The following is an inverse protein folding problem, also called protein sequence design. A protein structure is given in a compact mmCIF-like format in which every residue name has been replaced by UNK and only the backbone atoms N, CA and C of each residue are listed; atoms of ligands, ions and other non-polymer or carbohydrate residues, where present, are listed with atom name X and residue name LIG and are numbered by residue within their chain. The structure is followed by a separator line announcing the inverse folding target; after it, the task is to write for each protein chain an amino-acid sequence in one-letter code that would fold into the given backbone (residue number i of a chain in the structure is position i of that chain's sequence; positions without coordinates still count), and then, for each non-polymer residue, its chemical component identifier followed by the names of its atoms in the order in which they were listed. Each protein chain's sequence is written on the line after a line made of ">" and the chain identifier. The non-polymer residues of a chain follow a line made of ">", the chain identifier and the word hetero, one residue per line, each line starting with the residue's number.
data_IF_796529385606
#
_entry.id   IF_796529385606
#
_cell.length_a   1.000
_cell.length_b   1.000
_cell.length_c   1.000
_cell.angle_alpha   90.00
_cell.angle_beta   90.00
_cell.angle_gamma   90.00
#
_symmetry.space_group_name_H-M   'P 1'
#
loop_
_entity.id
_entity.type
_entity.pdbx_description
1 polymer ?
#
# COMPACT_ATOMS: atom_id res chain seq x y z
N UNK A 1 15.05 6.07 -8.08
CA UNK A 1 14.02 5.08 -6.62
C UNK A 1 12.74 5.03 -7.49
N UNK A 2 12.42 3.58 -7.00
CA UNK A 2 10.99 2.73 -7.65
C UNK A 2 10.19 3.28 -5.81
N UNK A 3 9.62 3.66 -5.72
CA UNK A 3 8.43 3.93 -4.95
C UNK A 3 7.74 2.90 -4.38
N UNK A 4 7.51 1.53 -5.21
CA UNK A 4 6.46 0.65 -4.86
C UNK A 4 7.15 -0.30 -6.21
N UNK A 5 7.10 -1.36 -5.63
CA UNK A 5 7.37 -2.90 -7.22
C UNK A 5 6.83 -3.77 -6.70
N UNK A 6 5.10 -4.37 -7.36
CA UNK A 6 4.79 -4.82 -7.05
C UNK A 6 4.17 -6.48 -7.74
N UNK A 7 4.74 -7.62 -6.83
CA UNK A 7 4.71 -8.95 -8.45
C UNK A 7 3.79 -9.40 -7.42
N UNK A 8 3.22 -9.70 -6.48
CA UNK A 8 2.04 -9.69 -5.69
C UNK A 8 0.43 -10.56 -6.43
N UNK A 9 0.46 -8.66 -7.43
CA UNK A 9 -0.65 -8.99 -8.14
C UNK A 9 0.06 -9.33 -9.50
N UNK A 10 1.13 -9.19 -9.91
CA UNK A 10 1.78 -9.28 -10.99
C UNK A 10 2.62 -10.52 -11.12
N UNK A 11 2.01 -11.48 -11.64
CA UNK A 11 2.04 -13.29 -12.49
C UNK A 11 2.93 -12.71 -13.51
N UNK A 12 3.43 -11.74 -14.01
CA UNK A 12 3.93 -12.01 -15.35
C UNK A 12 5.79 -12.29 -14.92
N UNK A 13 6.33 -11.46 -13.94
CA UNK A 13 7.59 -11.82 -14.01
C UNK A 13 8.28 -13.15 -13.19
N UNK A 14 7.04 -13.56 -12.74
CA UNK A 14 7.22 -15.27 -12.02
C UNK A 14 7.39 -15.96 -13.77
N UNK A 15 6.26 -15.73 -14.50
CA UNK A 15 6.19 -16.79 -15.58
C UNK A 15 7.09 -15.86 -16.54
N UNK A 16 7.40 -14.65 -16.86
CA UNK A 16 8.97 -14.65 -17.45
C UNK A 16 10.05 -15.61 -17.18
N UNK A 17 10.22 -15.16 -15.69
CA UNK A 17 11.10 -15.98 -15.28
C UNK A 17 11.34 -17.55 -15.20
N UNK A 18 9.99 -18.15 -14.88
CA UNK A 18 9.86 -19.73 -15.47
C UNK A 18 10.58 -19.90 -16.84
N UNK A 19 9.91 -19.11 -17.95
CA UNK A 19 9.78 -19.88 -19.00
C UNK A 19 10.93 -19.06 -19.89
N UNK A 20 11.88 -18.39 -19.65
CA UNK A 20 13.14 -18.35 -19.92
C UNK A 20 14.34 -18.21 -19.20
N UNK A 21 14.06 -18.99 -17.71
CA UNK A 21 15.13 -19.81 -17.14
C UNK A 21 15.81 -18.07 -16.62
N UNK A 22 15.22 -16.71 -16.48
CA UNK A 22 16.05 -15.73 -16.58
C UNK A 22 16.68 -16.04 -15.22
N UNK A 23 17.89 -15.51 -14.84
CA UNK A 23 18.67 -15.19 -13.66
C UNK A 23 18.53 -13.60 -12.86
N UNK A 24 18.82 -13.57 -11.71
CA UNK A 24 18.20 -12.86 -10.79
C UNK A 24 19.06 -11.41 -11.56
N UNK A 25 20.41 -11.46 -12.15
CA UNK A 25 20.87 -9.87 -12.81
C UNK A 25 19.47 -9.90 -14.08
N UNK A 26 19.17 -10.67 -14.86
CA UNK A 26 18.49 -10.43 -15.94
C UNK A 26 16.85 -9.87 -15.74
N UNK A 27 16.34 -10.61 -14.21
CA UNK A 27 15.39 -9.96 -13.63
C UNK A 27 15.50 -8.53 -13.55
N UNK A 28 16.54 -8.21 -13.07
CA UNK A 28 16.92 -6.85 -12.62
C UNK A 28 16.87 -5.84 -13.52
N UNK A 29 17.61 -6.23 -14.62
CA UNK A 29 17.81 -5.72 -15.39
C UNK A 29 16.52 -5.67 -16.69
N UNK A 30 15.46 -6.34 -16.65
CA UNK A 30 13.81 -6.21 -16.89
C UNK A 30 13.20 -5.39 -16.52
N UNK A 31 13.35 -5.70 -15.00
CA UNK A 31 12.00 -4.56 -13.94
C UNK A 31 12.65 -3.49 -14.08
N UNK A 32 13.56 -2.67 -13.86
CA UNK A 32 14.20 -1.77 -13.97
C UNK A 32 14.11 -1.40 -15.41
N UNK A 33 14.38 -2.02 -16.77
CA UNK A 33 13.72 -0.92 -18.01
C UNK A 33 12.45 -0.97 -18.09
N UNK A 34 11.03 -1.64 -17.68
CA UNK A 34 10.28 -1.70 -17.29
C UNK A 34 9.45 -0.12 -16.51
N UNK A 35 10.33 -0.10 -15.45
CA UNK A 35 10.48 0.82 -14.81
C UNK A 35 10.52 2.12 -15.57
N UNK A 36 11.76 2.79 -16.04
CA UNK A 36 12.31 3.26 -17.14
C UNK A 36 11.08 3.80 -18.24
N UNK A 37 10.60 2.77 -19.07
CA UNK A 37 9.25 2.42 -19.86
C UNK A 37 8.11 3.49 -19.19
N UNK A 38 7.26 3.34 -17.85
CA UNK A 38 6.74 3.70 -17.31
C UNK A 38 7.48 4.95 -16.64
N UNK A 39 8.08 5.54 -16.21
CA UNK A 39 8.63 6.99 -16.46
C UNK A 39 8.41 7.78 -17.41
N UNK A 40 8.58 7.34 -18.63
CA UNK A 40 8.78 7.97 -20.14
C UNK A 40 7.29 8.07 -20.66
N UNK A 41 6.47 7.54 -19.74
CA UNK A 41 4.77 6.60 -20.51
C UNK A 41 4.34 8.26 -19.46
N UNK A 42 4.47 8.33 -18.20
CA UNK A 42 3.94 9.16 -17.00
C UNK A 42 4.65 10.35 -18.01
N UNK A 43 5.71 10.66 -17.76
CA UNK A 43 5.82 11.82 -18.34
C UNK A 43 5.33 12.26 -19.87
N UNK A 44 5.59 11.59 -20.77
CA UNK A 44 4.50 11.85 -22.15
C UNK A 44 3.42 12.72 -21.82
N UNK A 45 2.28 12.06 -20.40
CA UNK A 45 1.46 12.47 -20.00
C UNK A 45 1.39 13.41 -19.09
N UNK A 46 2.35 14.19 -19.03
CA UNK A 46 3.00 15.62 -18.41
C UNK A 46 2.69 14.98 -16.42
N UNK A 47 3.14 13.80 -16.42
CA UNK A 47 3.04 13.35 -15.32
C UNK A 47 4.57 12.74 -14.54
N UNK A 48 4.88 13.84 -13.36
CA UNK A 48 6.24 13.35 -12.99
C UNK A 48 5.89 12.09 -11.81
N UNK A 49 6.80 11.19 -12.22
CA UNK A 49 6.63 10.10 -11.19
C UNK A 49 6.86 10.24 -9.71
N UNK A 50 7.77 11.55 -9.61
CA UNK A 50 8.39 11.61 -8.10
C UNK A 50 7.47 12.20 -7.45
N UNK A 51 6.23 12.86 -8.28
CA UNK A 51 5.11 13.55 -7.70
C UNK A 51 3.86 12.32 -7.34
N UNK A 52 4.12 11.00 -7.33
CA UNK A 52 3.02 10.11 -7.16
C UNK A 52 3.75 9.41 -5.50
N UNK A 53 4.66 10.12 -5.24
CA UNK A 53 5.94 9.18 -4.01
C UNK A 53 4.26 8.90 -2.66
N UNK A 54 4.00 10.22 -2.31
CA UNK A 54 3.15 10.36 -1.12
C UNK A 54 1.71 9.05 -1.74
N UNK A 55 1.12 8.77 -2.37
CA UNK A 55 0.21 7.82 -2.95
C UNK A 55 1.16 6.59 -3.10
N UNK A 56 2.43 6.69 -3.64
CA UNK A 56 2.16 4.87 -3.54
C UNK A 56 3.33 4.15 -2.11
N UNK A 57 3.59 5.10 -1.28
CA UNK A 57 4.24 5.02 -0.04
C UNK A 57 3.26 5.22 1.20
N UNK A 58 3.29 4.22 1.66
CA UNK A 58 2.22 4.49 3.19
C UNK A 58 2.90 5.70 4.31
N UNK A 59 1.73 6.36 4.46
CA UNK A 59 2.27 7.74 5.59
C UNK A 59 2.98 6.95 7.41
N UNK A 60 3.74 8.00 7.22
CA UNK A 60 4.78 7.55 8.64
C UNK A 60 4.62 8.66 9.45
N UNK A 61 3.92 9.43 9.31
CA UNK A 61 4.04 11.05 10.21
C UNK A 61 2.60 10.89 11.29
N UNK A 62 1.40 10.22 10.52
CA UNK A 62 0.43 9.83 11.33
C UNK A 62 -0.79 11.34 11.12
N UNK A 63 0.08 11.82 9.86
CA UNK A 63 -1.41 13.32 9.72
C UNK A 63 -2.29 12.84 9.01
N UNK A 64 -2.61 11.31 8.59
CA UNK A 64 -2.98 10.97 7.73
C UNK A 64 -3.36 9.37 7.70
N UNK A 65 -4.54 8.85 7.08
CA UNK A 65 -5.22 7.52 7.28
C UNK A 65 -5.34 6.46 6.33
N UNK A 66 -5.10 5.49 6.65
CA UNK A 66 -6.09 4.38 5.66
C UNK A 66 -7.48 3.82 5.84
N UNK A 67 -8.37 4.60 5.02
CA UNK A 67 -9.72 3.80 5.71
C UNK A 67 -10.33 3.29 4.79
N UNK A 68 -11.25 1.78 5.09
CA UNK A 68 -12.50 1.43 4.59
C UNK A 68 -13.47 1.73 4.37
N UNK A 69 -14.50 1.71 4.06
CA UNK A 69 -15.37 1.98 4.03
C UNK A 69 -16.11 0.93 3.40
N UNK A 70 -17.86 0.38 4.40
CA UNK A 70 -18.47 -0.86 4.19
C UNK A 70 -19.86 -0.22 3.48
N UNK A 71 -19.96 -1.28 2.59
CA UNK A 71 -21.31 -1.37 1.99
C UNK A 71 -21.85 -2.57 1.98
N UNK A 72 -22.94 -2.48 2.23
CA UNK A 72 -24.29 -3.83 1.88
C UNK A 72 -24.69 -4.05 0.24
N UNK A 73 -23.57 -4.62 -0.24
CA UNK A 73 -24.18 -5.01 -2.09
C UNK A 73 -25.39 -5.15 -2.21
N UNK A 74 -26.36 -6.05 -1.13
CA UNK A 74 -27.91 -6.51 -1.14
C UNK A 74 -28.79 -5.66 -1.01
N UNK A 75 -28.59 -4.74 -0.33
CA UNK A 75 -29.56 -3.26 -0.10
C UNK A 75 -29.52 -2.93 -1.73
N UNK A 76 -28.49 -3.21 -2.65
CA UNK A 76 -29.05 -2.03 -3.78
C UNK A 76 -29.26 -2.56 -4.70
N UNK A 77 -30.69 -2.04 -5.82
CA UNK A 77 -31.26 -2.57 -6.48
C UNK A 77 -30.20 -2.11 -7.79
N UNK A 78 -29.46 -2.73 -8.02
CA UNK A 78 -28.31 -2.75 -9.27
C UNK A 78 -27.54 -3.97 -9.12
N UNK A 79 -27.20 -4.30 -10.27
CA UNK A 79 -26.26 -5.83 -10.49
C UNK A 79 -24.75 -4.91 -10.66
N UNK A 80 -24.68 -3.85 -10.74
CA UNK A 80 -23.34 -2.97 -10.78
C UNK A 80 -23.57 -2.10 -9.87
N UNK A 81 -23.57 -2.33 -8.51
CA UNK A 81 -23.52 -2.12 -7.40
C UNK A 81 -22.18 -1.14 -6.72
N UNK A 82 -21.12 -1.32 -7.97
CA UNK A 82 -19.74 -0.28 -7.84
C UNK A 82 -20.32 0.44 -8.61
N UNK A 83 -20.76 0.76 -9.16
CA UNK A 83 -21.07 1.69 -10.38
C UNK A 83 -22.26 2.55 -9.51
N UNK A 84 -23.08 2.04 -8.61
CA UNK A 84 -23.87 2.94 -7.60
C UNK A 84 -23.27 3.78 -6.45
N UNK A 85 -22.52 2.87 -6.10
CA UNK A 85 -21.36 3.26 -4.75
C UNK A 85 -20.29 4.66 -5.41
N UNK A 86 -19.85 4.37 -5.93
CA UNK A 86 -18.68 5.50 -7.01
C UNK A 86 -19.59 6.70 -7.51
N UNK A 87 -20.77 6.46 -8.39
CA UNK A 87 -21.38 7.78 -8.25
C UNK A 87 -22.02 8.81 -6.96
N UNK A 88 -21.66 8.27 -5.64
CA UNK A 88 -21.84 9.09 -4.42
C UNK A 88 -20.00 9.19 -3.74
N UNK A 89 -19.25 8.28 -4.21
CA UNK A 89 -18.29 8.02 -3.41
C UNK A 89 -16.88 9.69 -3.77
N UNK A 90 -17.31 9.55 -5.86
CA UNK A 90 -16.46 10.33 -6.42
C UNK A 90 -16.80 11.71 -6.26
N UNK A 91 -18.47 12.59 -5.63
CA UNK A 91 -18.04 13.83 -5.69
C UNK A 91 -17.60 14.35 -4.32
N UNK A 92 -17.28 13.36 -3.61
CA UNK A 92 -16.92 13.62 -2.25
C UNK A 92 -14.89 13.68 -2.27
N UNK A 93 -14.73 13.17 -3.50
CA UNK A 93 -13.15 13.38 -3.29
C UNK A 93 -12.89 14.75 -3.51
N UNK A 94 -12.00 15.19 -3.15
CA UNK A 94 -11.08 16.73 -3.13
C UNK A 94 -9.96 16.38 -4.14
N UNK A 95 -10.40 17.33 -5.09
CA UNK A 95 -9.29 18.12 -6.12
C UNK A 95 -8.04 18.16 -5.87
N UNK A 96 -8.05 18.56 -4.78
CA UNK A 96 -6.15 18.98 -4.04
C UNK A 96 -5.59 17.80 -3.59
N UNK A 97 -6.25 16.67 -3.20
CA UNK A 97 -6.14 15.71 -2.19
C UNK A 97 -5.14 14.46 -3.59
N UNK A 98 -4.29 13.51 -2.67
CA UNK A 98 -3.62 12.64 -3.09
C UNK A 98 -4.10 11.20 -2.61
N UNK A 99 -4.82 10.15 -3.25
CA UNK A 99 -4.92 8.99 -2.66
C UNK A 99 -5.18 7.76 -3.67
N UNK A 100 -4.22 6.70 -3.16
CA UNK A 100 -4.86 5.26 -4.01
C UNK A 100 -6.03 4.52 -3.78
N UNK A 101 -7.43 4.51 -4.19
CA UNK A 101 -8.60 4.24 -4.18
C UNK A 101 -8.21 2.49 -4.73
N UNK A 102 -9.17 1.59 -3.90
CA UNK A 102 -9.17 0.46 -4.07
C UNK A 102 -10.63 -0.23 -3.73
N UNK A 103 -11.10 -0.82 -4.22
CA UNK A 103 -12.32 -1.91 -4.50
C UNK A 103 -12.73 -2.97 -4.37
N UNK A 104 -14.00 -3.80 -4.08
CA UNK A 104 -13.78 -5.33 -4.37
C UNK A 104 -14.72 -5.53 -3.30
N UNK A 105 -15.50 -7.04 -3.47
CA UNK A 105 -16.29 -7.75 -2.00
C UNK A 105 -15.47 -7.45 -1.30
N UNK A 106 -15.86 -8.21 -0.13
CA UNK A 106 -15.32 -8.45 1.06
C UNK A 106 -14.90 -10.30 1.15
N UNK A 107 -13.82 -11.05 0.35
CA UNK A 107 -13.84 -12.17 0.34
C UNK A 107 -13.34 -13.35 1.58
N UNK A 108 -13.66 -14.11 2.24
CA UNK A 108 -13.19 -14.88 3.11
C UNK A 108 -12.13 -15.43 2.77
N UNK A 109 -12.09 -15.56 1.08
CA UNK A 109 -10.77 -16.17 1.10
C UNK A 109 -10.68 -17.78 1.70
N UNK A 110 -11.57 -18.56 1.90
CA UNK A 110 -11.43 -20.24 2.31
C UNK A 110 -10.93 -19.92 3.73
N UNK A 111 -11.34 -18.45 4.63
CA UNK A 111 -11.23 -18.62 6.23
C UNK A 111 -13.20 -18.74 6.10
N UNK A 112 -13.24 -19.62 7.77
CA UNK A 112 -14.40 -19.54 8.37
C UNK A 112 -15.67 -18.50 8.16
N UNK A 113 -16.91 -17.98 7.75
CA UNK A 113 -17.28 -17.38 7.97
C UNK A 113 -17.52 -16.63 9.34
N UNK A 114 -17.63 -17.37 10.28
CA UNK A 114 -17.32 -17.07 11.78
C UNK A 114 -16.53 -16.22 12.28
N UNK A 115 -15.43 -16.82 11.58
CA UNK A 115 -13.76 -15.58 11.37
C UNK A 115 -14.09 -14.17 10.26
N UNK A 116 -14.80 -14.16 9.00
CA UNK A 116 -15.03 -13.36 8.22
C UNK A 116 -15.95 -12.29 9.11
N UNK A 117 -17.18 -12.84 9.84
CA UNK A 117 -17.89 -11.97 10.45
C UNK A 117 -17.08 -11.17 12.28
N UNK A 118 -16.54 -12.01 12.72
CA UNK A 118 -15.79 -11.72 13.69
C UNK A 118 -14.76 -10.25 13.91
N UNK A 119 -13.90 -10.42 12.49
CA UNK A 119 -13.24 -9.83 11.60
C UNK A 119 -13.98 -8.15 11.25
N UNK A 120 -15.14 -8.61 10.45
CA UNK A 120 -15.60 -7.41 10.02
C UNK A 120 -16.23 -6.09 11.37
N UNK A 121 -16.76 -7.00 12.53
CA UNK A 121 -17.53 -6.61 13.77
C UNK A 121 -16.40 -5.85 14.49
N UNK A 122 -15.39 -6.91 14.34
CA UNK A 122 -13.77 -5.80 15.47
C UNK A 122 -13.33 -4.54 14.56
N UNK A 123 -13.34 -4.60 13.84
CA UNK A 123 -12.86 -3.45 12.80
C UNK A 123 -13.65 -2.47 12.17
N UNK A 124 -14.85 -2.50 11.82
CA UNK A 124 -15.70 -1.69 11.05
C UNK A 124 -16.85 -1.26 12.47
N UNK A 125 -16.99 0.54 11.79
CA UNK A 125 -17.56 1.47 12.94
C UNK A 125 -18.95 1.20 12.21
N UNK A 126 -20.29 0.48 13.18
CA UNK A 126 -21.29 0.89 12.13
C UNK A 126 -22.10 2.11 12.16
N UNK A 127 -22.55 1.99 11.70
CA UNK A 127 -23.23 3.51 11.19
C UNK A 127 -24.87 3.36 10.68
N UNK A 128 -25.20 2.46 10.13
CA UNK A 128 -26.33 1.70 9.48
C UNK A 128 -26.37 0.12 9.65
N UNK A 129 -27.38 -0.03 10.25
CA UNK A 129 -27.93 -1.99 10.30
C UNK A 129 -27.99 -2.23 9.28
N UNK A 130 -27.12 -4.00 9.37
CA UNK A 130 -26.89 -4.80 8.68
C UNK A 130 -27.02 -6.18 9.16
N UNK A 131 -27.59 -7.05 8.27
CA UNK A 131 -27.25 -8.38 8.62
C UNK A 131 -26.69 -8.90 7.68
N UNK A 132 -25.49 -9.60 8.65
CA UNK A 132 -24.64 -10.61 7.68
C UNK A 132 -25.30 -12.11 7.71
N UNK A 133 -24.93 -12.15 6.38
CA UNK A 133 -25.19 -13.52 5.82
C UNK A 133 -24.07 -14.23 5.21
N UNK A 134 -23.81 -13.24 4.44
CA UNK A 134 -22.20 -13.91 3.90
C UNK A 134 -21.01 -12.78 3.97
N UNK A 135 -19.95 -12.93 3.60
CA UNK A 135 -18.77 -12.00 3.90
C UNK A 135 -18.83 -11.09 2.68
N UNK A 136 -18.93 -12.08 1.30
CA UNK A 136 -19.15 -11.18 -0.36
C UNK A 136 -20.14 -10.49 -0.54
N UNK A 137 -21.25 -10.18 0.56
CA UNK A 137 -22.33 -9.75 0.14
C UNK A 137 -22.00 -7.76 1.00
N UNK A 138 -20.81 -7.51 0.97
CA UNK A 138 -19.85 -6.61 1.70
C UNK A 138 -19.08 -5.69 0.37
N UNK A 139 -19.47 -5.26 -0.06
CA UNK A 139 -18.61 -4.52 -0.94
C UNK A 139 -17.45 -3.22 -0.11
N UNK A 140 -16.15 -3.57 -0.38
CA UNK A 140 -15.20 -2.50 0.41
C UNK A 140 -14.70 -1.36 -0.69
N UNK A 141 -14.75 0.01 -0.21
CA UNK A 141 -13.86 0.94 -0.53
C UNK A 141 -13.04 1.48 0.19
N UNK A 142 -11.50 0.92 -0.23
CA UNK A 142 -10.54 1.36 0.61
C UNK A 142 -9.48 2.76 -0.10
N UNK A 143 -9.87 3.76 0.88
CA UNK A 143 -8.78 4.66 0.20
C UNK A 143 -7.45 5.23 1.62
N UNK A 144 -6.24 5.15 1.08
CA UNK A 144 -5.26 5.85 1.54
C UNK A 144 -4.93 7.31 1.57
N UNK A 145 -3.89 7.92 2.64
CA UNK A 145 -3.70 9.00 2.96
C UNK A 145 -5.11 10.48 2.47
N UNK A 146 -6.28 9.52 3.60
CA UNK A 146 -7.41 10.30 3.98
C UNK A 146 -7.31 11.32 5.44
N UNK A 147 -7.47 12.84 5.75
CA UNK A 147 -7.55 13.34 6.81
C UNK A 147 -8.74 13.26 7.22
N UNK A 148 -9.06 13.41 8.91
CA UNK A 148 -9.85 13.39 9.51
C UNK A 148 -11.64 14.26 9.09
N UNK A 149 -10.77 15.59 8.29
CA UNK A 149 -12.11 16.02 7.81
C UNK A 149 -12.59 15.61 6.69
N UNK A 150 -11.72 14.75 5.71
CA UNK A 150 -12.12 13.98 4.63
C UNK A 150 -12.93 13.08 5.28
N UNK A 151 -12.83 12.08 6.16
CA UNK A 151 -13.47 11.24 6.33
C UNK A 151 -14.79 11.64 7.09
N UNK A 152 -14.83 12.54 7.66
CA UNK A 152 -15.64 13.16 7.73
C UNK A 152 -17.29 13.41 7.02
N UNK A 153 -16.12 14.36 6.04
CA UNK A 153 -17.18 14.67 4.77
C UNK A 153 -17.54 13.41 4.38
N UNK A 154 -17.25 12.36 4.05
CA UNK A 154 -17.22 10.87 3.10
C UNK A 154 -18.65 10.27 4.11
N UNK A 155 -18.04 10.20 5.47
CA UNK A 155 -19.36 9.91 6.59
C UNK A 155 -20.44 10.78 6.57
N UNK A 156 -20.75 11.91 6.40
CA UNK A 156 -21.80 12.50 6.82
C UNK A 156 -22.46 12.43 4.75
N UNK A 157 -21.87 12.47 3.90
CA UNK A 157 -22.33 12.55 2.40
C UNK A 157 -22.84 10.99 1.88
N UNK A 158 -22.58 9.62 3.02
CA UNK A 158 -23.12 8.67 2.66
C UNK A 158 -23.90 8.18 3.98
N UNK A 159 -23.73 8.48 5.01
CA UNK A 159 -24.26 8.30 6.33
C UNK A 159 -26.28 7.70 5.91
N UNK A 160 -26.71 8.60 5.03
CA UNK A 160 -27.88 9.30 4.23
C UNK A 160 -28.25 7.36 3.93
N UNK A 161 -27.77 6.58 3.30
CA UNK A 161 -27.87 5.94 2.54
C UNK A 161 -28.31 4.12 3.17
N UNK A 162 -28.94 3.28 3.15
CA UNK A 162 -29.16 2.48 4.18
C UNK A 162 -27.80 1.29 4.02
N UNK A 163 -27.20 1.30 2.57
CA UNK A 163 -26.39 0.36 1.77
C UNK A 163 -25.03 0.64 2.41
N UNK A 164 -24.89 1.70 2.81
CA UNK A 164 -23.84 2.27 3.48
C UNK A 164 -23.72 1.95 5.18
N UNK A 165 -22.63 0.46 5.31
CA UNK A 165 -22.37 0.28 6.53
C UNK A 165 -21.65 0.86 7.73
N UNK A 166 -21.16 1.30 7.25
CA UNK A 166 -19.91 1.85 8.14
C UNK A 166 -18.41 1.96 7.62
N UNK A 167 -17.49 2.30 8.84
CA UNK A 167 -15.96 2.51 8.11
C UNK A 167 -15.14 1.80 9.19
N UNK A 168 -13.71 1.70 8.48
CA UNK A 168 -12.76 0.70 9.55
C UNK A 168 -11.80 2.09 9.42
N UNK A 169 -10.89 2.41 10.82
CA UNK A 169 -9.06 2.43 10.69
C UNK A 169 -8.23 1.27 9.86
N UNK A 170 -7.74 1.46 9.10
CA UNK A 170 -6.85 0.24 8.31
C UNK A 170 -5.49 1.18 8.20
N UNK A 171 -5.09 2.45 9.02
CA UNK A 171 -4.25 2.60 9.16
C UNK A 171 -3.03 1.95 9.80
N UNK A 172 -3.02 0.97 10.93
CA UNK A 172 -2.31 0.07 11.03
C UNK A 172 -2.57 -1.43 11.29
N UNK A 173 -1.76 -2.24 11.10
CA UNK A 173 -1.78 -3.67 11.06
C UNK A 173 -3.53 -4.35 11.93
N UNK A 174 -4.31 -5.05 11.37
CA UNK A 174 -4.94 -5.79 11.57
C UNK A 174 -5.98 -6.58 10.90
N UNK A 175 -6.78 -8.05 11.75
CA UNK A 175 -7.45 -8.78 10.64
C UNK A 175 -8.31 -8.29 9.65
N UNK A 176 -9.19 -7.60 9.64
CA UNK A 176 -9.53 -6.89 8.36
C UNK A 176 -8.36 -6.42 6.99
N UNK A 177 -7.39 -5.39 7.66
CA UNK A 177 -6.95 -4.58 6.53
C UNK A 177 -5.62 -6.48 5.80
N UNK A 178 -5.59 -7.10 6.68
CA UNK A 178 -4.66 -8.37 5.75
C UNK A 178 -5.73 -9.38 5.20
N UNK A 179 -6.99 -9.41 5.38
CA UNK A 179 -8.00 -10.02 4.34
C UNK A 179 -8.41 -9.31 2.97
N UNK A 180 -8.46 -7.55 2.92
CA UNK A 180 -8.47 -6.82 2.40
C UNK A 180 -7.55 -6.32 0.98
N UNK A 181 -6.00 -7.00 1.82
CA UNK A 181 -5.08 -6.86 1.10
C UNK A 181 -4.82 -7.22 -0.18
N UNK A 182 -5.43 -8.66 -0.38
CA UNK A 182 -5.90 -9.90 -0.97
C UNK A 182 -7.03 -10.08 -1.49
N UNK A 183 -7.85 -9.07 -1.12
CA UNK A 183 -9.53 -8.65 -1.64
C UNK A 183 -9.82 -7.93 -2.70
N UNK A 184 -9.35 -6.50 -2.52
CA UNK A 184 -9.13 -5.85 -3.06
C UNK A 184 -8.44 -5.07 -4.53
N UNK A 185 -9.15 -4.95 -5.42
CA UNK A 185 -8.19 -4.46 -6.52
C UNK A 185 -8.18 -2.87 -6.42
N UNK A 186 -6.87 -2.11 -6.89
CA UNK A 186 -6.58 -0.90 -7.12
C UNK A 186 -7.70 -0.31 -8.45
N UNK A 187 -8.35 0.09 -7.96
CA UNK A 187 -9.09 1.27 -8.94
C UNK A 187 -8.15 2.07 -9.81
N UNK A 188 -7.80 3.27 -9.11
CA UNK A 188 -6.92 4.02 -9.73
C UNK A 188 -6.41 4.83 -8.64
N UNK A 189 -5.20 5.52 -9.34
CA UNK A 189 -4.52 6.76 -8.38
C UNK A 189 -5.22 7.64 -8.26
N UNK A 190 -5.67 8.41 -7.46
CA UNK A 190 -6.05 10.03 -7.38
C UNK A 190 -5.20 10.73 -7.22
N UNK A 191 -4.92 11.58 -8.58
CA UNK A 191 -3.43 12.42 -7.94
C UNK A 191 -4.16 14.13 -8.38
N UNK A 192 -4.61 14.76 -7.35
CA UNK A 192 -5.55 15.95 -7.40
C UNK A 192 -6.53 16.27 -8.18
N UNK A 193 -6.73 16.45 -9.25
CA UNK A 193 -8.00 16.32 -10.41
C UNK A 193 -7.70 15.22 -11.26
N UNK A 194 -6.56 14.47 -11.42
CA UNK A 194 -6.48 13.39 -12.30
C UNK A 194 -6.52 12.34 -11.72
N UNK A 195 -6.90 11.41 -12.21
CA UNK A 195 -7.25 9.60 -12.19
C UNK A 195 -6.25 9.09 -12.75
N UNK A 196 -5.36 8.17 -12.71
CA UNK A 196 -4.37 7.91 -13.11
C UNK A 196 -4.95 6.22 -12.91
N UNK A 197 -5.25 5.11 -13.84
CA UNK A 197 -5.94 3.93 -13.65
C UNK A 197 -5.02 2.98 -15.11
N UNK A 198 -4.99 1.68 -14.92
CA UNK A 198 -5.14 0.89 -16.06
C UNK A 198 -5.56 0.56 -16.97
N UNK A 199 -5.14 0.60 -18.26
CA UNK A 199 -5.95 0.27 -19.71
C UNK A 199 -4.87 -1.11 -20.04
N UNK A 200 -5.81 -2.34 -21.35
CA UNK A 200 -5.45 -3.31 -21.45
C UNK A 200 -4.10 -3.19 -22.44
N UNK A 201 -3.45 -4.35 -22.13
CA UNK A 201 -2.19 -4.14 -22.70
C UNK A 201 -1.89 -4.05 -24.16
N UNK A 202 -2.78 -4.59 -24.89
CA UNK A 202 -3.35 -5.03 -26.59
C UNK A 202 -3.61 -2.76 -26.87
N UNK A 203 -3.88 -1.94 -26.06
CA UNK A 203 -4.05 -0.59 -26.24
C UNK A 203 -2.74 0.21 -26.51
N UNK A 204 -2.28 1.50 -26.81
CA UNK A 204 -1.90 2.29 -27.38
C UNK A 204 -1.56 3.12 -25.66
N UNK A 205 0.12 3.18 -25.04
CA UNK A 205 0.28 4.21 -24.26
C UNK A 205 -0.16 5.52 -24.05
N UNK A 206 -1.04 5.71 -25.91
CA UNK A 206 -0.89 7.26 -26.07
C UNK A 206 -2.74 6.94 -25.48
N UNK A 207 -3.37 6.53 -25.24
CA UNK A 207 -4.46 6.54 -25.21
C UNK A 207 -5.48 6.58 -23.45
N UNK A 208 -5.98 7.60 -23.25
CA UNK A 208 -6.62 7.76 -21.78
C UNK A 208 -8.02 7.39 -21.66
N UNK A 209 -8.00 6.61 -21.17
CA UNK A 209 -9.39 5.18 -21.18
C UNK A 209 -9.78 5.10 -19.65
N UNK A 210 -11.04 5.47 -19.38
CA UNK A 210 -11.69 4.98 -18.03
C UNK A 210 -12.44 3.49 -18.28
N UNK A 211 -12.02 2.18 -18.34
CA UNK A 211 -11.95 0.95 -18.34
C UNK A 211 -12.80 0.60 -17.31
N UNK A 212 -12.80 1.30 -16.31
CA UNK A 212 -14.22 1.06 -15.16
C UNK A 212 -15.63 1.22 -15.16
N UNK A 213 -15.46 2.28 -15.72
CA UNK A 213 -16.51 3.02 -16.33
C UNK A 213 -16.93 4.12 -15.67
N UNK A 214 -16.42 4.43 -14.10
CA UNK A 214 -16.71 4.93 -12.86
C UNK A 214 -16.66 6.41 -13.58
N UNK A 215 -18.07 7.16 -12.89
CA UNK A 215 -18.47 8.60 -13.33
C UNK A 215 -17.37 10.09 -12.91
N UNK A 216 -15.93 9.77 -13.33
CA UNK A 216 -14.84 10.52 -12.78
C UNK A 216 -15.07 11.76 -13.64
N UNK A 217 -14.89 11.64 -15.00
CA UNK A 217 -15.14 13.08 -16.07
C UNK A 217 -16.26 13.90 -15.34
N UNK A 218 -17.77 13.05 -15.30
CA UNK A 218 -18.90 13.72 -14.68
C UNK A 218 -18.47 14.72 -13.40
N UNK A 219 -17.78 13.68 -12.73
CA UNK A 219 -17.37 15.35 -11.39
C UNK A 219 -16.27 15.91 -12.00
N UNK A 220 -15.67 16.27 -13.38
CA UNK A 220 -14.33 16.86 -13.19
C UNK A 220 -12.83 16.33 -13.18
N UNK A 221 -13.22 15.13 -13.07
CA UNK A 221 -11.67 14.21 -13.23
C UNK A 221 -11.13 14.53 -14.51
N UNK A 222 -10.10 14.30 -14.72
CA UNK A 222 -9.03 14.08 -15.87
C UNK A 222 -8.71 12.84 -15.85
N UNK A 223 -8.99 12.12 -16.88
CA UNK A 223 -8.32 10.52 -16.90
C UNK A 223 -6.94 10.46 -17.31
N UNK A 224 -5.76 9.57 -16.71
CA UNK A 224 -4.73 9.31 -17.47
C UNK A 224 -5.21 7.76 -17.24
N UNK A 225 -4.64 7.17 -18.18
CA UNK A 225 -4.08 5.98 -17.80
C UNK A 225 -2.84 5.39 -19.10
N UNK A 226 -2.29 4.11 -18.59
CA UNK A 226 -1.05 3.23 -19.27
C UNK A 226 -1.38 1.99 -19.18
N UNK A 227 -0.86 1.22 -19.52
CA UNK A 227 -0.85 -0.41 -19.74
C UNK A 227 -0.64 -1.10 -18.52
N UNK A 228 -1.65 -2.17 -18.42
CA UNK A 228 -2.02 -2.90 -17.12
C UNK A 228 -0.51 -3.39 -16.31
N UNK A 229 0.48 -3.76 -17.03
CA UNK A 229 1.43 -4.68 -16.44
C UNK A 229 2.40 -3.15 -15.89
N UNK A 230 2.70 -2.12 -16.63
CA UNK A 230 3.18 -0.80 -16.05
C UNK A 230 2.53 -0.37 -14.75
N UNK A 231 1.15 -0.27 -14.82
CA UNK A 231 0.12 0.58 -13.74
C UNK A 231 0.49 -0.79 -12.41
N UNK A 232 0.20 -2.04 -12.84
CA UNK A 232 0.28 -3.10 -11.67
C UNK A 232 1.79 -3.03 -11.11
N UNK A 233 2.80 -2.91 -11.78
CA UNK A 233 4.17 -3.33 -11.37
C UNK A 233 4.59 -1.81 -10.50
N UNK A 234 4.00 -0.57 -10.48
CA UNK A 234 4.69 0.28 -10.15
C UNK A 234 4.13 1.04 -10.02
N UNK A 235 2.54 1.56 -10.03
CA UNK A 235 1.77 2.38 -9.98
C UNK A 235 0.34 1.47 -8.89
N UNK A 236 0.50 0.18 -8.58
CA UNK A 236 0.19 -0.13 -6.97
C UNK A 236 0.38 0.10 -5.64
N UNK A 237 -0.16 0.42 -5.29
CA UNK A 237 0.05 0.87 -3.29
C UNK A 237 -0.18 -0.90 -3.12
N UNK A 238 0.71 -1.11 -2.32
CA UNK A 238 0.63 -2.23 -1.54
C UNK A 238 -0.08 -2.37 -0.18
N UNK A 239 -1.28 -2.45 -0.23
CA UNK A 239 -1.90 -2.61 1.33
C UNK A 239 -1.32 -3.24 2.42
N UNK A 240 -0.65 -2.92 3.35
CA UNK A 240 0.44 -3.80 4.10
C UNK A 240 -0.74 -4.56 4.67
N UNK A 241 -0.11 -5.95 4.69
CA UNK A 241 -0.09 -7.12 5.72
C UNK A 241 0.19 -7.80 6.30
N UNK A 242 -0.49 -8.01 7.31
CA UNK A 242 1.04 -9.22 8.38
C UNK A 242 1.29 -10.95 7.31
N UNK A 243 0.72 -11.21 6.53
CA UNK A 243 0.87 -12.26 5.48
C UNK A 243 1.74 -11.52 4.34
N UNK A 244 2.75 -11.80 4.75
CA UNK A 244 3.76 -11.23 3.55
C UNK A 244 4.15 -12.47 2.39
N UNK A 245 3.71 -11.97 1.07
CA UNK A 245 4.18 -12.67 -0.12
C UNK A 245 6.28 -12.54 -0.09
N UNK A 246 6.27 -13.59 -0.28
CA UNK A 246 8.06 -13.88 -0.14
C UNK A 246 7.92 -13.87 -1.76
N UNK A 247 7.33 -14.34 -2.55
CA UNK A 247 8.06 -13.74 -4.06
C UNK A 247 7.87 -12.67 -4.41
N UNK A 248 6.72 -11.71 -4.12
CA UNK A 248 7.00 -10.65 -3.88
C UNK A 248 7.96 -9.97 -3.30
N UNK A 249 8.12 -10.43 -2.44
CA UNK A 249 9.51 -9.97 -1.73
C UNK A 249 10.83 -9.67 -2.10
N UNK A 250 11.18 -10.65 -2.98
CA UNK A 250 11.96 -11.26 -3.56
C UNK A 250 12.01 -10.65 -4.99
N UNK A 251 11.28 -10.24 -5.82
CA UNK A 251 11.16 -9.30 -6.86
C UNK A 251 11.34 -7.90 -6.57
N UNK A 252 10.85 -7.51 -5.43
CA UNK A 252 10.91 -5.94 -4.99
C UNK A 252 12.62 -5.91 -4.55
N UNK A 253 13.27 -6.85 -4.06
CA UNK A 253 14.86 -7.16 -3.48
C UNK A 253 15.33 -6.70 -5.21
N UNK A 254 15.01 -7.61 -5.62
CA UNK A 254 15.92 -7.62 -7.30
C UNK A 254 15.52 -6.51 -8.62
N UNK A 255 14.81 -5.47 -7.75
CA UNK A 255 14.84 -4.50 -8.12
C UNK A 255 16.04 -3.49 -7.79
N UNK A 256 16.90 -3.72 -6.72
CA UNK A 256 18.09 -2.78 -5.99
C UNK A 256 19.21 -4.33 -6.15
N UNK A 257 19.45 -5.02 -6.44
CA UNK A 257 19.93 -6.37 -5.99
C UNK A 257 19.96 -7.18 -7.13
N UNK A 258 21.17 -7.42 -8.26
CA UNK A 258 21.60 -8.69 -8.84
C UNK A 258 21.69 -9.96 -8.06
N UNK A 259 21.96 -10.17 -7.14
CA UNK A 259 21.73 -11.43 -6.41
C UNK A 259 20.45 -11.51 -5.03
N UNK A 260 19.42 -11.10 -4.97
CA UNK A 260 18.59 -10.72 -4.67
C UNK A 260 17.86 -12.11 -3.52
N UNK A 261 18.04 -11.96 -2.60
CA UNK A 261 17.92 -13.17 -1.09
C UNK A 261 17.08 -12.59 -0.11
N UNK A 262 16.20 -13.52 0.19
CA UNK A 262 15.10 -13.24 1.45
C UNK A 262 15.96 -12.83 2.76
N UNK A 263 15.89 -11.71 3.29
CA UNK A 263 16.76 -11.15 4.41
C UNK A 263 16.13 -11.97 5.86
N UNK A 264 15.60 -12.48 5.61
CA UNK A 264 14.94 -13.41 7.07
C UNK A 264 15.78 -13.80 8.18
N UNK A 265 16.75 -13.80 7.54
CA UNK A 265 18.42 -14.39 8.51
C UNK A 265 19.13 -13.94 8.22
N UNK A 266 19.25 -12.54 7.28
CA UNK A 266 20.08 -11.65 7.77
C UNK A 266 20.88 -10.98 8.99
N UNK A 267 21.77 -10.50 9.22
CA UNK A 267 22.10 -9.82 10.48
C UNK A 267 22.01 -8.12 10.54
N UNK A 268 21.16 -7.70 11.31
CA UNK A 268 20.95 -6.64 11.73
C UNK A 268 21.68 -5.63 12.28
N UNK A 269 22.16 -5.13 11.69
CA UNK A 269 23.20 -3.96 12.28
C UNK A 269 23.05 -2.69 12.41
N UNK A 270 23.16 -2.20 13.55
CA UNK A 270 22.70 -1.42 14.55
C UNK A 270 23.95 -0.44 14.86
N UNK A 271 24.93 0.77 14.36
CA UNK A 271 25.92 1.13 14.67
C UNK A 271 25.66 2.26 15.79
N UNK A 272 26.36 1.76 17.20
CA UNK A 272 26.63 2.61 18.76
C UNK A 272 25.80 4.01 18.25
N UNK A 273 26.86 4.54 17.76
CA UNK A 273 26.84 5.93 17.04
C UNK A 273 25.36 6.28 15.99
N UNK A 274 25.21 5.62 15.39
CA UNK A 274 23.81 6.26 14.95
C UNK A 274 22.79 5.88 15.70
N UNK A 275 22.83 4.90 16.35
CA UNK A 275 21.27 4.46 17.29
C UNK A 275 21.40 5.85 18.78
N UNK A 276 22.45 6.29 18.80
CA UNK A 276 22.18 7.91 19.38
C UNK A 276 21.76 8.87 18.77
N UNK A 277 22.36 8.90 17.45
CA UNK A 277 21.84 9.91 16.18
C UNK A 277 20.43 9.60 16.39
N UNK A 278 19.70 8.65 16.14
CA UNK A 278 18.72 8.49 16.04
C UNK A 278 17.36 8.43 17.39
N UNK A 279 17.96 8.35 18.88
CA UNK A 279 17.60 9.02 19.36
C UNK A 279 16.97 10.06 19.45
N UNK A 280 18.18 10.76 19.17
CA UNK A 280 18.02 12.72 19.54
C UNK A 280 17.23 13.17 18.36
N UNK A 281 16.85 12.32 17.46
CA UNK A 281 16.31 13.29 16.15
C UNK A 281 15.00 13.25 16.37
N UNK A 282 14.29 12.03 16.35
CA UNK A 282 12.93 11.94 16.37
C UNK A 282 12.74 11.56 17.91
N UNK A 283 13.20 12.96 19.33
CA UNK A 283 13.24 12.18 20.69
C UNK A 283 11.31 12.07 21.42
N UNK A 284 10.37 12.67 20.64
CA UNK A 284 9.09 12.24 21.06
C UNK A 284 8.50 11.25 20.69
N UNK A 285 8.88 10.44 19.77
CA UNK A 285 8.47 9.23 18.52
C UNK A 285 9.08 8.20 19.54
N UNK A 286 10.50 8.85 19.67
CA UNK A 286 11.68 7.27 20.82
C UNK A 286 11.00 7.01 21.98
N UNK A 287 10.33 8.56 22.99
CA UNK A 287 10.04 7.96 24.16
C UNK A 287 8.51 7.59 23.70
N UNK A 288 7.82 7.98 23.41
CA UNK A 288 6.56 7.38 23.24
C UNK A 288 6.44 5.99 22.82
N UNK A 289 7.68 5.13 21.56
CA UNK A 289 7.28 4.12 21.53
C UNK A 289 8.83 3.39 23.17
N UNK A 290 9.05 3.80 23.81
CA UNK A 290 10.09 3.24 24.76
C UNK A 290 11.70 3.14 24.34
N UNK A 291 11.52 3.23 23.00
CA UNK A 291 13.29 3.13 22.17
C UNK A 291 14.67 3.58 22.78
N UNK A 292 13.26 5.30 23.62
CA UNK A 292 14.91 5.79 23.77
C UNK A 292 15.51 5.41 24.88
N UNK A 293 14.49 4.77 25.59
CA UNK A 293 15.52 3.70 27.04
C UNK A 293 15.87 2.46 26.73
N UNK A 294 15.49 1.82 25.56
CA UNK A 294 15.44 0.47 25.26
C UNK A 294 17.69 0.39 24.56
N UNK A 295 18.27 -0.59 25.31
CA UNK A 295 19.29 -0.93 24.31
C UNK A 295 19.52 -1.83 23.20
N UNK A 296 20.58 -1.70 22.66
CA UNK A 296 21.00 -1.31 21.08
C UNK A 296 20.31 -2.98 21.17
N UNK A 297 21.10 -3.86 21.70
CA UNK A 297 20.66 -5.22 21.23
C UNK A 297 19.24 -5.98 21.57
N UNK A 298 17.82 -5.58 22.14
CA UNK A 298 16.73 -5.48 22.42
C UNK A 298 16.19 -4.91 21.30
N UNK A 299 16.62 -3.37 21.27
CA UNK A 299 16.05 -2.81 20.07
C UNK A 299 16.34 -3.43 18.62
N UNK A 300 17.82 -4.38 18.37
CA UNK A 300 18.25 -4.82 16.87
C UNK A 300 17.09 -6.26 16.90
N UNK A 301 16.92 -6.68 18.14
CA UNK A 301 16.09 -7.89 18.12
C UNK A 301 14.56 -7.59 17.26
N UNK A 302 14.46 -6.14 18.06
CA UNK A 302 12.64 -5.74 18.15
C UNK A 302 12.56 -5.38 16.43
N UNK A 303 13.54 -5.11 15.93
CA UNK A 303 13.87 -5.07 14.29
C UNK A 303 13.74 -5.97 13.47
N UNK A 304 14.33 -6.93 13.92
CA UNK A 304 14.12 -8.42 13.45
C UNK A 304 12.23 -9.03 13.17
N UNK A 305 12.12 -8.77 14.15
CA UNK A 305 10.43 -9.24 14.50
C UNK A 305 9.85 -8.25 13.92
N UNK A 306 9.90 -7.42 13.66
CA UNK A 306 8.99 -6.46 12.71
C UNK A 306 9.43 -6.40 10.92
N UNK A 307 10.45 -6.67 11.08
CA UNK A 307 10.73 -7.27 9.41
C UNK A 307 10.30 -8.32 8.63
N UNK A 308 9.95 -8.90 9.59
CA UNK A 308 9.21 -10.14 9.04
C UNK A 308 8.03 -10.20 8.64
N UNK A 309 7.34 -9.07 8.99
CA UNK A 309 5.91 -8.98 8.64
C UNK A 309 5.54 -7.35 7.95
N UNK A 310 7.20 -7.17 7.22
CA UNK A 310 6.84 -5.88 6.60
C UNK A 310 7.43 -5.62 5.73
N UNK A 311 6.40 -4.68 4.43
CA UNK A 311 6.65 -4.43 3.18
C UNK A 311 7.50 -3.30 3.17
N UNK A 312 8.62 -3.27 2.23
CA UNK A 312 9.52 -2.86 1.37
C UNK A 312 9.47 -1.45 0.29
N UNK A 313 9.43 -0.40 0.48
CA UNK A 313 9.37 0.34 -0.69
C UNK A 313 10.31 1.31 -0.68
N UNK A 314 10.23 2.69 -1.50
CA UNK A 314 11.42 3.76 -1.87
C UNK A 314 12.85 2.32 -2.25
N UNK A 315 12.97 1.77 -3.04
CA UNK A 315 13.61 1.10 -3.44
C UNK A 315 14.73 1.64 -4.37
N UNK A 316 16.07 1.62 -4.20
CA UNK A 316 17.03 2.72 -4.95
C UNK A 316 18.85 2.18 -4.83
N UNK A 317 19.25 2.01 -6.05
CA UNK A 317 20.84 2.16 -5.59
C UNK A 317 21.13 4.08 -5.76
N UNK A 318 21.84 3.86 -4.15
CA UNK A 318 22.34 5.31 -4.47
C UNK A 318 23.36 5.69 -5.00
N UNK A 319 24.01 6.79 -5.21
CA UNK A 319 25.28 7.64 -6.02
C UNK A 319 26.52 6.62 -5.48
N UNK A 320 26.58 5.71 -4.32
CA UNK A 320 27.38 5.20 -3.56
C UNK A 320 27.50 3.30 -3.77
N UNK A 321 26.53 3.12 -4.80
CA UNK A 321 26.23 1.87 -5.14
C UNK A 321 25.24 1.25 -3.80
N UNK A 322 24.87 1.65 -3.07
CA UNK A 322 24.73 0.83 -1.73
C UNK A 322 22.84 0.89 -2.23
N UNK A 323 23.03 -0.39 -2.08
CA UNK A 323 21.33 -0.58 -2.03
C UNK A 323 20.30 -0.79 -0.77
N UNK A 324 19.61 0.16 -1.44
CA UNK A 324 18.40 0.43 -0.16
C UNK A 324 17.26 0.48 -0.36
N UNK A 325 16.24 -0.01 0.91
CA UNK A 325 15.23 0.26 0.80
C UNK A 325 14.50 0.77 2.02
N UNK A 326 13.26 1.25 2.37
CA UNK A 326 12.26 1.45 3.49
C UNK A 326 11.79 0.57 3.87
N UNK A 327 10.90 0.87 5.48
CA UNK A 327 9.92 -0.11 5.77
C UNK A 327 9.77 0.45 6.80
N UNK A 328 7.81 0.31 6.83
CA UNK A 328 7.40 0.60 8.24
C UNK A 328 7.21 0.02 9.69
N UNK A 329 7.41 0.26 10.61
CA UNK A 329 7.76 -0.46 11.99
C UNK A 329 6.44 0.11 12.87
N UNK A 330 5.53 -1.05 13.24
CA UNK A 330 4.40 -0.70 14.18
C UNK A 330 4.74 -0.81 15.36
N UNK A 331 4.41 -0.12 16.48
CA UNK A 331 4.91 0.01 17.51
C UNK A 331 3.63 0.51 18.52
N UNK A 332 3.62 0.12 19.85
CA UNK A 332 2.38 0.66 20.36
C UNK A 332 3.62 1.69 21.46
N UNK A 333 2.39 2.56 22.07
CA UNK A 333 2.90 3.78 22.39
C UNK A 333 2.84 3.19 24.11
N UNK A 334 3.93 3.38 24.87
CA UNK A 334 4.30 2.70 26.42
C UNK A 334 3.15 3.78 27.08
N UNK A 335 2.71 5.02 27.19
CA UNK A 335 1.21 5.61 28.07
C UNK A 335 -0.11 5.40 27.13
N UNK A 336 -0.32 4.84 26.27
CA UNK A 336 -1.52 4.52 25.76
C UNK A 336 -2.20 3.91 24.74
N UNK A 337 -2.89 3.45 24.73
CA UNK A 337 -3.23 2.43 23.76
C UNK A 337 -3.16 2.78 21.71
N UNK A 338 -2.47 3.95 21.77
CA UNK A 338 -2.47 4.67 20.64
C UNK A 338 -0.81 3.65 19.98
N UNK A 339 -1.23 3.82 18.45
CA UNK A 339 -0.16 2.84 17.60
C UNK A 339 0.91 4.19 17.35
N UNK A 340 1.85 4.03 16.94
CA UNK A 340 3.08 4.41 15.92
C UNK A 340 3.66 4.03 14.73
N UNK A 341 3.64 4.75 14.17
CA UNK A 341 4.53 4.01 12.61
C UNK A 341 6.02 4.87 12.69
N UNK A 342 6.95 4.03 12.13
CA UNK A 342 8.46 4.92 12.25
C UNK A 342 8.44 4.19 11.42
N UNK A 343 9.73 5.13 9.93
CA UNK A 343 9.93 4.37 9.03
C UNK A 343 11.67 4.08 9.46
N UNK A 344 11.83 3.13 8.60
CA UNK A 344 13.15 2.27 8.85
C UNK A 344 13.66 2.63 7.73
N UNK A 345 14.93 2.57 7.41
CA UNK A 345 15.64 2.68 5.81
C UNK A 345 16.94 1.57 6.27
N UNK A 346 17.17 0.76 5.54
CA UNK A 346 18.36 -0.16 5.74
C UNK A 346 18.83 -0.35 3.86
N UNK A 347 20.59 -0.25 4.40
CA UNK A 347 20.96 -0.78 3.17
C UNK A 347 21.45 -2.44 3.39
N UNK A 348 20.97 -2.70 2.08
CA UNK A 348 20.59 -4.28 1.77
C UNK A 348 22.24 -4.93 1.41
N UNK A 349 22.98 -5.55 2.17
CA UNK A 349 23.79 -6.36 1.49
C UNK A 349 24.07 -7.40 1.79
N UNK A 350 23.50 -8.25 0.13
CA UNK A 350 23.67 -9.54 0.13
C UNK A 350 24.98 -9.92 0.09
N UNK A 351 26.23 -9.65 0.09
CA UNK A 351 27.59 -10.39 0.22
C UNK A 351 27.94 -10.57 1.65
N UNK A 352 27.42 -9.71 2.39
CA UNK A 352 27.55 -10.02 3.90
C UNK A 352 26.97 -10.17 4.47
N UNK A 353 25.67 -10.64 4.00
CA UNK A 353 24.30 -11.47 4.46
C UNK A 353 23.46 -10.27 5.78
N UNK A 354 23.93 -8.75 5.35
CA UNK A 354 23.65 -7.66 6.83
C UNK A 354 22.41 -6.66 6.20
N UNK A 355 21.82 -6.43 7.09
CA UNK A 355 20.61 -5.03 7.17
C UNK A 355 21.54 -4.12 7.68
N UNK A 356 21.78 -3.09 7.46
CA UNK A 356 22.47 -2.07 7.82
C UNK A 356 21.39 -0.47 8.43
N UNK A 357 21.36 -0.80 9.22
CA UNK A 357 19.86 0.66 9.62
C UNK A 357 21.45 2.17 9.58
N UNK A 358 19.92 2.49 8.17
CA UNK A 358 20.66 3.95 7.74
C UNK A 358 20.05 5.13 8.54
N UNK A 359 18.80 5.10 8.97
CA UNK A 359 18.01 5.79 9.68
C UNK A 359 16.76 5.24 10.38
N UNK A 360 15.74 6.05 11.21
CA UNK A 360 14.61 5.62 11.74
C UNK A 360 14.59 7.07 11.66
N UNK A 361 12.93 7.61 11.24
CA UNK A 361 12.59 8.83 10.82
C UNK A 361 11.15 8.51 11.53
#
# INVERSE_FOLDING_TARGET
>A
MIYTANARSNVKWDVMKKYYNLNKKKIMEMINCEFEKTIGILESKKIKYQSLKSILTPDHKGNKKEIVFCFDSSKIDSSWYGGTIFSHIIPLLDKKRKHAIFHGDFLSRGLSEDFAYKTLVENIIPLNPTNYVYSDQYFMVYITNLTEEEIKSFIEGLRKYPWFIGYGDMTYANTLKDILAYCLGQNCLQHNNIVIMSHEDDREDSENINLIGYPFENYGFKIISLKQYYYISFLEYKIESRAVDKSDLLFCLNTISNNAIEYEEFDIIVQPEKYKYVKAKNVAAMQKTGIKDMEVDKFTSMLKEKLHESYIYNLEINDYNIAKFNTNIEMDSIDSDEKVKLLASFDYNTEKQQLRLLNLF
#
